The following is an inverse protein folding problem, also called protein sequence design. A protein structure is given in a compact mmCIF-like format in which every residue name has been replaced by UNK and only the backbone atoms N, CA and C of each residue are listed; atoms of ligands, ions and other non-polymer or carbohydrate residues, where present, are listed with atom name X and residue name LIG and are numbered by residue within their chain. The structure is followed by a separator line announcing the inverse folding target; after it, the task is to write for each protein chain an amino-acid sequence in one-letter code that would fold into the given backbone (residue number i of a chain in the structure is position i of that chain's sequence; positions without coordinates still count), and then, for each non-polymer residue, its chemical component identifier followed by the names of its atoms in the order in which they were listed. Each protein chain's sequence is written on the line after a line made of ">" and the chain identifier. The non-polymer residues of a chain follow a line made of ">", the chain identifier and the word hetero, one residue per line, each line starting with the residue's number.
data_IF_450258238463
#
_entry.id   IF_450258238463
#
_cell.length_a   1.000
_cell.length_b   1.000
_cell.length_c   1.000
_cell.angle_alpha   90.00
_cell.angle_beta   90.00
_cell.angle_gamma   90.00
#
_symmetry.space_group_name_H-M   'P 1'
#
loop_
_entity.id
_entity.type
_entity.pdbx_description
1 polymer ?
#
# COMPACT_ATOMS: atom_id res chain seq x y z
N UNK A 1 31.34 -15.79 -19.68
CA UNK A 1 30.39 -15.16 -18.16
C UNK A 1 29.50 -14.49 -18.85
N UNK A 2 28.94 -13.41 -19.66
CA UNK A 2 27.68 -12.68 -19.59
C UNK A 2 26.88 -13.02 -21.20
N UNK A 3 27.94 -13.65 -21.83
CA UNK A 3 27.11 -14.65 -23.04
C UNK A 3 26.66 -15.91 -23.05
N UNK A 4 26.64 -16.28 -21.65
CA UNK A 4 26.44 -17.70 -21.50
C UNK A 4 24.74 -17.65 -20.66
N UNK A 5 24.87 -16.38 -19.74
CA UNK A 5 23.91 -16.58 -19.12
C UNK A 5 22.64 -15.59 -20.10
N UNK A 6 22.58 -14.99 -20.69
CA UNK A 6 21.99 -14.46 -22.19
C UNK A 6 21.63 -16.01 -22.94
N UNK A 7 22.01 -17.15 -23.34
CA UNK A 7 21.59 -17.77 -23.58
C UNK A 7 20.54 -18.99 -22.90
N UNK A 8 20.95 -18.72 -21.77
CA UNK A 8 20.15 -19.75 -20.53
C UNK A 8 18.93 -19.28 -20.33
N UNK A 9 18.57 -17.40 -20.68
CA UNK A 9 17.81 -17.02 -19.96
C UNK A 9 17.21 -16.45 -20.97
N UNK A 10 17.07 -16.59 -22.43
CA UNK A 10 16.90 -15.54 -23.54
C UNK A 10 15.02 -15.76 -23.72
N UNK A 11 14.62 -16.75 -23.22
CA UNK A 11 12.97 -17.01 -23.48
C UNK A 11 11.96 -16.26 -22.53
N UNK A 12 13.21 -16.17 -21.65
CA UNK A 12 12.20 -15.32 -20.04
C UNK A 12 12.53 -13.97 -20.43
N UNK A 13 13.74 -13.33 -20.61
CA UNK A 13 13.94 -11.57 -21.21
C UNK A 13 13.04 -11.62 -22.36
N UNK A 14 12.70 -12.00 -23.06
CA UNK A 14 12.15 -12.09 -24.00
C UNK A 14 10.71 -12.12 -23.54
N UNK A 15 10.53 -12.86 -22.93
CA UNK A 15 8.74 -12.59 -22.41
C UNK A 15 8.66 -11.58 -21.90
N UNK A 16 9.51 -11.42 -21.02
CA UNK A 16 9.69 -10.17 -19.94
C UNK A 16 9.61 -8.92 -20.30
N UNK A 17 10.36 -8.67 -21.32
CA UNK A 17 10.46 -7.78 -22.01
C UNK A 17 9.12 -7.33 -22.75
N UNK A 18 8.23 -8.47 -23.95
CA UNK A 18 7.04 -8.16 -24.38
C UNK A 18 6.25 -7.60 -23.41
N UNK A 19 6.12 -8.41 -22.37
CA UNK A 19 5.29 -8.13 -20.70
C UNK A 19 4.92 -6.64 -20.92
N UNK A 20 6.67 -6.37 -20.54
CA UNK A 20 6.81 -4.76 -20.05
C UNK A 20 6.21 -3.83 -21.06
N UNK A 21 6.08 -4.08 -22.41
CA UNK A 21 5.68 -3.80 -23.72
C UNK A 21 4.28 -3.30 -23.50
N UNK A 22 3.70 -4.55 -23.59
CA UNK A 22 2.35 -5.26 -23.72
C UNK A 22 1.39 -3.98 -22.56
N UNK A 23 2.33 -3.84 -21.59
CA UNK A 23 1.28 -2.89 -20.18
C UNK A 23 2.35 -1.70 -19.89
N UNK A 24 2.69 -0.81 -21.43
CA UNK A 24 3.05 0.60 -21.20
C UNK A 24 1.72 1.37 -20.89
N UNK A 25 0.57 1.12 -21.25
CA UNK A 25 -0.25 2.10 -20.81
C UNK A 25 -0.96 1.88 -19.27
N UNK A 26 -0.78 0.96 -18.91
CA UNK A 26 -1.04 0.49 -17.53
C UNK A 26 -0.04 1.43 -16.39
N UNK A 27 1.33 0.99 -16.84
CA UNK A 27 2.35 1.45 -16.23
C UNK A 27 2.11 3.27 -16.00
N UNK A 28 1.98 3.83 -17.35
CA UNK A 28 2.09 5.29 -17.75
C UNK A 28 0.57 5.44 -16.55
N UNK A 29 -0.38 4.92 -16.26
CA UNK A 29 -1.06 5.15 -15.52
C UNK A 29 -0.76 5.00 -13.85
N UNK A 30 -0.14 3.87 -13.98
CA UNK A 30 0.74 3.97 -12.37
C UNK A 30 1.32 5.16 -12.26
N UNK A 31 2.11 5.26 -13.25
CA UNK A 31 3.10 6.60 -12.71
C UNK A 31 2.20 7.80 -12.58
N UNK A 32 1.85 8.52 -13.69
CA UNK A 32 0.90 9.27 -13.23
C UNK A 32 -0.12 9.52 -11.47
N UNK A 33 -0.61 7.98 -11.32
CA UNK A 33 -1.01 7.79 -9.96
C UNK A 33 0.23 8.17 -8.91
N UNK A 34 1.04 7.76 -9.03
CA UNK A 34 2.56 7.70 -8.04
C UNK A 34 3.04 9.01 -7.88
N UNK A 35 3.17 9.91 -8.71
CA UNK A 35 3.75 11.22 -8.91
C UNK A 35 3.05 12.67 -8.76
N UNK A 36 1.48 11.69 -8.80
CA UNK A 36 0.28 12.79 -8.44
C UNK A 36 0.14 13.76 -6.99
N UNK A 37 0.16 14.82 -7.41
CA UNK A 37 0.73 15.98 -6.18
C UNK A 37 0.05 15.42 -4.28
N UNK A 38 -0.99 14.82 -4.57
CA UNK A 38 -1.80 14.64 -3.73
C UNK A 38 -1.97 12.70 -3.18
N UNK A 39 -1.01 12.25 -4.18
CA UNK A 39 -1.12 10.44 -4.62
C UNK A 39 -1.19 10.18 -3.16
N UNK A 40 -1.99 8.85 -3.05
CA UNK A 40 -2.51 8.24 -1.54
C UNK A 40 -1.10 6.75 -1.92
N UNK A 41 -0.52 6.79 -2.96
CA UNK A 41 0.41 5.98 -3.74
C UNK A 41 1.67 6.20 -4.06
N UNK A 42 2.20 7.10 -3.64
CA UNK A 42 3.45 7.68 -3.82
C UNK A 42 5.33 6.91 -3.56
N UNK A 43 4.59 6.01 -2.65
CA UNK A 43 5.29 4.54 -1.92
C UNK A 43 5.50 3.68 -3.65
N UNK A 44 4.30 3.81 -4.13
CA UNK A 44 4.34 2.70 -5.24
C UNK A 44 5.33 2.32 -6.18
N UNK A 45 5.95 3.33 -6.72
CA UNK A 45 7.41 3.33 -7.55
C UNK A 45 8.32 2.47 -6.50
N UNK A 46 8.35 2.32 -5.35
CA UNK A 46 9.68 1.88 -4.66
C UNK A 46 8.95 0.13 -4.49
N UNK A 47 7.85 0.19 -4.68
CA UNK A 47 7.66 -1.47 -4.25
C UNK A 47 8.10 -2.05 -4.91
N UNK A 48 8.46 -2.10 -6.16
CA UNK A 48 9.09 -2.93 -7.30
C UNK A 48 10.85 -3.18 -6.79
N UNK A 49 11.17 -2.04 -6.61
CA UNK A 49 12.51 -2.02 -6.22
C UNK A 49 13.06 -2.85 -4.38
N UNK A 50 11.81 -2.77 -3.95
CA UNK A 50 11.54 -3.61 -2.41
C UNK A 50 11.40 -4.94 -2.87
N UNK A 51 10.95 -5.39 -3.55
CA UNK A 51 10.45 -6.75 -3.88
C UNK A 51 11.75 -7.64 -4.80
N UNK A 52 12.37 -6.84 -5.47
CA UNK A 52 13.45 -7.13 -5.98
C UNK A 52 15.03 -7.22 -5.34
N UNK A 53 15.04 -6.50 -4.34
CA UNK A 53 15.43 -6.49 -3.05
C UNK A 53 15.28 -7.74 -2.24
N UNK A 54 14.51 -8.03 -1.59
CA UNK A 54 14.38 -9.17 -1.39
C UNK A 54 14.29 -10.80 -2.27
N UNK A 55 14.35 -10.79 -3.58
CA UNK A 55 14.77 -11.92 -4.43
C UNK A 55 15.59 -12.07 -4.39
N UNK A 56 16.58 -10.52 -3.96
CA UNK A 56 18.16 -10.50 -4.37
C UNK A 56 18.85 -11.15 -3.25
N UNK A 57 18.56 -10.96 -2.43
CA UNK A 57 19.07 -11.71 -0.99
C UNK A 57 19.13 -13.09 -0.75
N UNK A 58 17.56 -13.59 -1.32
CA UNK A 58 17.16 -14.93 -0.94
C UNK A 58 18.02 -15.92 -2.61
N UNK A 59 18.74 -15.13 -3.69
CA UNK A 59 19.62 -15.60 -4.85
C UNK A 59 20.07 -16.89 -4.78
N UNK A 60 21.23 -16.71 -3.39
CA UNK A 60 21.67 -17.93 -2.92
C UNK A 60 21.16 -19.16 -2.83
N UNK A 61 19.94 -19.11 -2.28
CA UNK A 61 18.97 -20.04 -1.79
C UNK A 61 18.41 -20.95 -3.16
N UNK A 62 17.77 -19.43 -3.78
CA UNK A 62 16.79 -20.12 -5.29
C UNK A 62 17.78 -20.37 -6.08
N UNK A 63 19.17 -20.47 -6.45
CA UNK A 63 20.12 -21.38 -7.33
C UNK A 63 20.45 -22.46 -6.56
N UNK A 64 20.00 -23.23 -5.97
CA UNK A 64 20.02 -24.55 -4.92
C UNK A 64 18.47 -25.23 -5.70
N UNK A 65 17.42 -24.32 -5.65
CA UNK A 65 16.95 -25.14 -6.49
C UNK A 65 16.16 -25.45 -7.90
N UNK A 66 16.31 -26.65 -8.47
CA UNK A 66 15.96 -26.81 -9.71
C UNK A 66 14.55 -26.27 -10.11
N UNK A 67 14.72 -25.90 -11.08
CA UNK A 67 14.08 -25.16 -12.12
C UNK A 67 12.82 -26.26 -12.51
N UNK A 68 11.29 -26.17 -12.53
CA UNK A 68 10.93 -26.91 -13.11
C UNK A 68 9.49 -26.17 -13.76
N UNK A 69 9.15 -26.74 -15.16
CA UNK A 69 7.68 -25.97 -15.36
C UNK A 69 6.13 -26.17 -14.86
N UNK A 70 5.53 -25.29 -14.43
CA UNK A 70 4.17 -25.57 -13.46
C UNK A 70 2.85 -25.55 -14.87
N UNK A 71 1.67 -26.50 -15.10
CA UNK A 71 1.06 -26.04 -16.02
C UNK A 71 0.08 -24.88 -15.48
N UNK A 72 0.02 -24.71 -14.42
CA UNK A 72 -0.40 -23.75 -13.47
C UNK A 72 0.35 -22.59 -13.87
N UNK A 73 1.40 -21.99 -14.54
CA UNK A 73 1.83 -20.81 -14.66
C UNK A 73 0.98 -20.74 -16.42
N UNK A 74 0.86 -21.26 -17.07
CA UNK A 74 0.61 -21.30 -18.60
C UNK A 74 -1.36 -20.42 -17.99
N UNK A 75 -1.27 -21.18 -17.53
CA UNK A 75 -3.10 -20.48 -17.25
C UNK A 75 -2.92 -19.44 -16.47
N UNK A 76 -2.46 -18.67 -15.82
CA UNK A 76 -2.38 -17.98 -15.04
C UNK A 76 -1.57 -16.81 -16.14
N UNK A 77 -0.78 -17.07 -17.13
CA UNK A 77 -0.36 -16.49 -18.40
C UNK A 77 -1.55 -15.97 -19.05
N UNK A 78 -2.52 -16.63 -19.49
CA UNK A 78 -3.53 -17.03 -20.52
C UNK A 78 -4.33 -16.09 -19.63
N UNK A 79 -4.89 -16.55 -18.61
CA UNK A 79 -6.40 -15.32 -17.59
C UNK A 79 -6.07 -13.98 -17.72
N UNK A 80 -4.50 -14.20 -17.50
CA UNK A 80 -4.44 -12.39 -16.97
C UNK A 80 -4.00 -11.83 -18.43
N UNK A 81 -3.74 -12.25 -19.69
CA UNK A 81 -4.14 -11.81 -21.05
C UNK A 81 -5.18 -11.38 -21.14
N UNK A 82 -6.09 -12.38 -21.27
CA UNK A 82 -7.94 -11.96 -21.58
C UNK A 82 -8.16 -11.07 -20.30
N UNK A 83 -7.67 -11.14 -19.10
CA UNK A 83 -8.33 -9.70 -18.49
C UNK A 83 -7.48 -8.36 -19.01
N UNK A 84 -6.48 -8.97 -19.38
CA UNK A 84 -5.31 -7.44 -19.98
C UNK A 84 -6.15 -6.83 -21.10
N UNK A 85 -6.56 -7.89 -22.12
CA UNK A 85 -7.38 -7.58 -23.38
C UNK A 85 -9.10 -6.67 -23.27
N UNK A 86 -9.71 -7.59 -22.74
CA UNK A 86 -10.60 -6.93 -21.96
C UNK A 86 -10.67 -5.90 -21.16
N UNK A 87 -9.88 -5.31 -20.00
CA UNK A 87 -9.37 -4.24 -19.21
C UNK A 87 -9.40 -3.29 -20.22
N UNK A 88 -8.44 -3.51 -21.30
CA UNK A 88 -8.05 -2.57 -22.35
C UNK A 88 -9.05 -2.11 -23.12
N UNK A 89 -9.98 -2.92 -23.91
CA UNK A 89 -11.17 -2.43 -24.70
C UNK A 89 -12.00 -2.03 -23.76
N UNK A 90 -12.04 -1.90 -22.22
CA UNK A 90 -13.14 -1.27 -21.79
C UNK A 90 -12.38 0.28 -20.78
N UNK A 91 -11.05 0.15 -21.13
CA UNK A 91 -10.42 1.41 -20.88
C UNK A 91 -10.29 1.09 -19.09
N UNK A 92 -10.38 0.11 -18.68
CA UNK A 92 -10.29 -0.04 -17.29
C UNK A 92 -8.78 -0.09 -16.59
N UNK A 93 -7.92 0.39 -16.71
CA UNK A 93 -6.79 1.08 -16.28
C UNK A 93 -6.59 0.15 -14.89
N UNK A 94 -7.25 -0.17 -13.72
CA UNK A 94 -6.95 -1.05 -12.71
C UNK A 94 -6.76 -2.33 -13.08
N UNK A 95 -7.77 -2.95 -13.82
CA UNK A 95 -7.62 -4.15 -13.77
C UNK A 95 -6.57 -4.37 -14.92
N UNK A 96 -6.38 -3.99 -15.46
CA UNK A 96 -5.42 -3.87 -16.34
C UNK A 96 -4.17 -3.84 -15.88
N UNK A 97 -3.57 -2.89 -14.85
CA UNK A 97 -2.44 -3.43 -13.83
C UNK A 97 -2.55 -4.31 -12.69
N UNK A 98 -3.63 -4.93 -12.39
CA UNK A 98 -4.07 -5.62 -11.63
C UNK A 98 -3.46 -7.14 -12.49
N UNK A 99 -3.99 -7.35 -13.84
CA UNK A 99 -3.26 -8.14 -14.78
C UNK A 99 -1.81 -8.42 -14.83
N UNK A 100 -1.72 -7.53 -15.05
CA UNK A 100 0.05 -7.69 -15.18
C UNK A 100 0.87 -8.39 -13.69
N UNK A 101 0.51 -8.45 -12.41
CA UNK A 101 0.89 -9.10 -11.69
C UNK A 101 0.53 -10.71 -11.93
N UNK A 102 -0.59 -10.67 -12.14
CA UNK A 102 -1.32 -12.26 -12.62
C UNK A 102 -0.47 -12.60 -13.53
N UNK A 103 -0.35 -12.40 -14.80
CA UNK A 103 0.72 -12.68 -16.07
C UNK A 103 1.93 -12.86 -15.54
N UNK A 104 2.21 -11.68 -15.04
CA UNK A 104 3.91 -11.59 -13.90
C UNK A 104 4.45 -13.05 -12.90
N UNK A 105 3.04 -13.74 -12.18
CA UNK A 105 2.92 -14.45 -11.31
C UNK A 105 3.02 -15.98 -12.11
N UNK A 106 2.33 -15.72 -12.71
CA UNK A 106 2.30 -16.85 -13.91
C UNK A 106 3.36 -17.13 -14.52
N UNK A 107 4.13 -16.13 -15.18
CA UNK A 107 5.37 -16.56 -15.72
C UNK A 107 6.61 -17.27 -14.49
N UNK A 108 6.73 -16.48 -13.54
CA UNK A 108 7.51 -17.39 -12.46
C UNK A 108 7.26 -18.85 -11.80
N UNK A 109 5.78 -18.99 -11.96
CA UNK A 109 5.68 -19.77 -11.97
C UNK A 109 5.93 -20.98 -13.20
N UNK A 110 5.88 -20.45 -14.40
CA UNK A 110 5.90 -21.44 -15.74
C UNK A 110 6.96 -21.68 -15.76
N UNK A 111 8.39 -20.72 -15.44
CA UNK A 111 10.01 -20.79 -15.73
C UNK A 111 10.72 -21.29 -14.79
N UNK A 112 10.11 -21.01 -13.67
CA UNK A 112 10.57 -21.47 -12.45
C UNK A 112 9.88 -22.41 -11.21
N UNK A 113 8.81 -22.68 -11.29
CA UNK A 113 8.44 -23.62 -10.70
C UNK A 113 7.96 -23.57 -9.91
N UNK A 114 6.94 -24.30 -9.05
CA UNK A 114 6.15 -23.98 -8.04
C UNK A 114 6.61 -23.77 -6.62
N UNK A 115 8.04 -24.67 -6.78
CA UNK A 115 9.40 -24.00 -5.15
C UNK A 115 9.99 -22.66 -5.14
N UNK A 116 10.46 -22.23 -6.56
CA UNK A 116 10.43 -21.47 -6.28
C UNK A 116 9.37 -20.41 -5.94
N UNK A 117 8.48 -20.21 -7.01
CA UNK A 117 7.54 -19.30 -6.37
C UNK A 117 6.65 -19.35 -5.25
N UNK A 118 6.66 -20.38 -4.64
CA UNK A 118 6.86 -20.72 -3.08
C UNK A 118 7.48 -19.54 -2.04
N UNK A 119 8.75 -19.86 -2.99
CA UNK A 119 9.81 -19.14 -1.53
C UNK A 119 10.17 -17.45 -2.09
N UNK A 120 9.54 -17.23 -3.26
CA UNK A 120 9.53 -15.98 -3.57
C UNK A 120 8.19 -15.42 -3.42
N UNK A 121 7.34 -16.12 -2.70
CA UNK A 121 6.34 -15.58 -2.19
C UNK A 121 5.59 -14.16 -2.09
N UNK A 122 6.36 -13.54 -0.70
CA UNK A 122 6.25 -12.66 -0.39
C UNK A 122 6.89 -11.81 -1.31
N UNK A 123 7.47 -11.90 -1.81
CA UNK A 123 8.21 -10.59 -2.97
C UNK A 123 7.33 -10.21 -3.95
N UNK A 124 6.82 -11.10 -4.10
CA UNK A 124 5.80 -11.57 -5.43
C UNK A 124 4.19 -10.28 -4.90
N UNK A 125 4.00 -11.06 -3.75
CA UNK A 125 2.73 -10.77 -3.42
C UNK A 125 2.93 -8.82 -2.84
N UNK A 126 4.07 -8.37 -2.00
CA UNK A 126 4.08 -7.56 -1.98
C UNK A 126 4.22 -6.35 -3.24
N UNK A 127 4.34 -6.92 -4.61
CA UNK A 127 3.79 -6.13 -5.90
C UNK A 127 2.41 -5.69 -5.60
N UNK A 128 1.70 -6.30 -5.02
CA UNK A 128 0.53 -5.77 -4.97
C UNK A 128 0.06 -4.46 -4.80
N UNK A 129 0.94 -3.98 -3.66
CA UNK A 129 0.96 -2.39 -3.34
C UNK A 129 1.66 -1.37 -4.43
N UNK A 130 2.08 -1.71 -5.40
CA UNK A 130 2.45 -0.87 -6.24
C UNK A 130 1.33 -0.79 -6.96
N UNK A 131 0.08 -1.28 -7.13
CA UNK A 131 -1.00 -0.88 -7.87
C UNK A 131 -2.30 -0.29 -7.13
N UNK A 132 -2.55 0.96 -7.57
CA UNK A 132 -3.63 2.18 -6.84
C UNK A 132 -4.64 1.63 -7.52
N UNK A 133 -5.40 1.87 -6.27
CA UNK A 133 -6.89 1.02 -6.32
C UNK A 133 -7.88 2.26 -7.39
N UNK A 134 -9.17 2.06 -7.68
CA UNK A 134 -9.88 2.64 -8.22
C UNK A 134 -10.21 3.58 -7.65
N UNK A 135 -10.56 5.02 -8.37
CA UNK A 135 -10.84 6.38 -7.41
C UNK A 135 -12.37 6.08 -6.70
N UNK A 136 -13.49 5.23 -7.55
CA UNK A 136 -14.53 4.96 -6.35
C UNK A 136 -14.62 4.40 -5.56
N UNK A 137 -13.20 3.66 -5.15
CA UNK A 137 -13.23 2.46 -3.96
C UNK A 137 -12.29 3.62 -2.91
N UNK A 138 -11.59 4.43 -3.22
CA UNK A 138 -10.12 5.27 -2.73
C UNK A 138 -11.57 6.08 -2.26
N UNK A 139 -12.46 6.95 -2.86
CA UNK A 139 -13.56 7.75 -2.33
C UNK A 139 -14.20 7.25 -1.51
N UNK A 140 -14.64 5.93 -1.37
CA UNK A 140 -15.60 5.45 -0.63
C UNK A 140 -14.64 5.06 0.91
N UNK A 141 -13.59 4.81 0.85
CA UNK A 141 -12.70 4.62 1.83
C UNK A 141 -12.65 5.71 2.79
N UNK A 142 -12.07 6.55 1.95
CA UNK A 142 -11.55 7.87 1.86
C UNK A 142 -12.95 8.51 3.10
N UNK A 143 -14.42 8.69 2.16
CA UNK A 143 -15.82 8.75 3.19
C UNK A 143 -15.49 8.38 4.33
N UNK A 144 -15.66 7.19 4.42
CA UNK A 144 -16.61 6.21 5.34
C UNK A 144 -15.41 6.57 6.56
N UNK A 145 -13.77 6.72 6.04
CA UNK A 145 -13.25 7.14 7.28
C UNK A 145 -13.42 8.30 7.66
N UNK A 146 -13.14 9.64 7.12
CA UNK A 146 -13.38 10.90 7.65
C UNK A 146 -14.44 10.59 8.40
N UNK A 147 -15.46 10.04 8.45
CA UNK A 147 -16.83 10.38 8.51
C UNK A 147 -16.30 9.67 10.43
N UNK A 148 -16.13 9.08 10.78
CA UNK A 148 -15.55 7.81 11.54
C UNK A 148 -14.49 8.64 12.69
N UNK A 149 -13.51 9.65 11.73
CA UNK A 149 -12.13 9.93 12.39
C UNK A 149 -13.35 11.39 12.74
N UNK A 150 -14.34 12.22 12.24
CA UNK A 150 -14.73 13.38 12.50
C UNK A 150 -15.57 12.70 14.15
N UNK A 151 -16.32 12.21 14.01
CA UNK A 151 -16.96 11.30 14.91
C UNK A 151 -16.44 11.39 16.22
N UNK A 152 -15.66 10.41 15.82
CA UNK A 152 -14.23 10.53 17.63
C UNK A 152 -13.67 11.56 18.03
N UNK A 153 -13.50 12.18 16.91
CA UNK A 153 -12.82 13.59 17.31
C UNK A 153 -13.56 14.34 17.90
N UNK A 154 -14.92 14.56 17.80
CA UNK A 154 -15.78 15.51 18.42
C UNK A 154 -16.52 15.10 20.28
N UNK A 155 -16.48 13.68 19.94
CA UNK A 155 -16.30 12.52 21.18
C UNK A 155 -14.65 13.17 22.32
N UNK A 156 -14.02 13.06 21.54
CA UNK A 156 -12.35 13.21 22.56
C UNK A 156 -12.74 14.57 23.32
N UNK A 157 -12.88 15.74 22.16
CA UNK A 157 -12.78 17.28 21.95
C UNK A 157 -13.44 18.04 23.01
N UNK A 158 -14.90 17.41 23.11
CA UNK A 158 -16.33 17.26 24.34
C UNK A 158 -15.92 17.06 25.26
N UNK A 159 -15.20 15.44 25.38
CA UNK A 159 -14.48 15.48 26.80
C UNK A 159 -13.17 15.89 27.64
N UNK A 160 -12.65 16.68 26.24
CA UNK A 160 -11.69 17.64 27.01
C UNK A 160 -12.05 19.14 27.27
N UNK A 161 -13.21 19.66 27.44
CA UNK A 161 -14.20 20.69 27.59
C UNK A 161 -14.21 21.57 26.53
N UNK A 162 -14.32 21.43 25.40
CA UNK A 162 -14.07 22.31 24.29
C UNK A 162 -15.52 21.49 23.89
N UNK A 163 -16.84 22.86 23.58
CA UNK A 163 -18.00 22.05 23.07
C UNK A 163 -18.01 22.06 21.54
N UNK A 164 -17.76 20.94 21.16
CA UNK A 164 -18.08 20.76 19.63
C UNK A 164 -19.29 19.76 19.32
N UNK A 165 -19.51 20.61 18.05
CA UNK A 165 -20.98 19.41 17.25
C UNK A 165 -20.43 19.30 15.90
N UNK A 166 -20.63 18.27 15.69
CA UNK A 166 -20.12 17.39 14.25
C UNK A 166 -21.43 17.82 13.48
N UNK A 167 -21.07 18.14 12.32
CA UNK A 167 -21.92 18.32 10.85
C UNK A 167 -21.05 17.19 9.94
N UNK A 168 -21.93 16.29 9.65
CA UNK A 168 -21.23 15.65 8.60
C UNK A 168 -19.38 15.13 8.77
N UNK A 169 -18.53 15.76 8.21
CA UNK A 169 -17.16 15.91 8.89
C UNK A 169 -16.35 16.92 9.07
N UNK A 170 -17.00 17.87 9.22
CA UNK A 170 -17.35 19.11 9.98
C UNK A 170 -17.59 18.85 11.03
N UNK A 171 -16.62 19.52 12.36
CA UNK A 171 -16.50 19.91 13.55
C UNK A 171 -16.68 21.04 13.86
N UNK A 172 -17.64 21.44 14.40
CA UNK A 172 -17.71 22.87 14.75
C UNK A 172 -17.67 23.28 15.85
N UNK A 173 -17.11 23.88 16.68
CA UNK A 173 -16.20 24.19 18.13
C UNK A 173 -16.46 25.68 17.75
N UNK A 174 -16.67 26.63 19.48
CA UNK A 174 -16.71 27.89 19.65
C UNK A 174 -16.34 28.95 18.89
N UNK A 175 -15.47 29.31 18.40
CA UNK A 175 -14.30 29.94 17.73
C UNK A 175 -13.55 29.21 16.41
N UNK A 176 -13.67 28.42 15.91
CA UNK A 176 -13.41 27.65 14.77
C UNK A 176 -13.90 26.34 14.35
N UNK A 177 -14.07 26.62 13.15
CA UNK A 177 -14.19 25.01 12.50
C UNK A 177 -13.40 24.05 11.62
N UNK A 178 -13.11 23.04 11.84
CA UNK A 178 -12.93 22.07 11.27
C UNK A 178 -13.16 20.73 10.19
N UNK A 179 -12.54 21.12 8.70
CA UNK A 179 -13.14 20.16 7.83
C UNK A 179 -12.53 19.06 7.92
N UNK A 180 -12.71 17.91 8.23
CA UNK A 180 -11.73 16.55 8.27
C UNK A 180 -12.08 16.05 6.18
N UNK A 181 -11.12 16.53 5.57
CA UNK A 181 -10.89 16.02 4.02
C UNK A 181 -9.89 15.25 3.77
N UNK A 182 -10.13 14.80 2.45
CA UNK A 182 -9.25 13.66 2.17
C UNK A 182 -7.74 13.64 2.29
N UNK A 183 -6.79 14.72 2.91
CA UNK A 183 -5.29 14.65 3.37
C UNK A 183 -5.76 14.03 4.73
N UNK A 184 -7.02 14.45 5.78
CA UNK A 184 -6.66 14.25 6.97
C UNK A 184 -8.03 12.62 7.29
N UNK A 185 -8.41 11.99 5.91
CA UNK A 185 -8.81 11.18 6.24
C UNK A 185 -8.31 9.70 6.70
N UNK A 186 -6.77 9.93 6.48
CA UNK A 186 -5.98 8.49 7.26
C UNK A 186 -5.57 7.61 6.10
N UNK A 187 -6.37 7.69 4.77
CA UNK A 187 -6.39 7.07 3.84
C UNK A 187 -4.87 6.78 3.21
N UNK A 188 -3.88 7.61 3.16
CA UNK A 188 -2.75 7.67 2.73
C UNK A 188 -1.77 7.16 3.46
N UNK A 189 -1.99 7.41 4.70
CA UNK A 189 -1.39 6.71 5.79
C UNK A 189 -1.39 5.23 5.92
N UNK A 190 -2.62 5.25 6.29
CA UNK A 190 -3.09 3.56 5.92
C UNK A 190 -2.57 2.34 5.07
N UNK A 191 -2.61 2.99 3.73
CA UNK A 191 -2.28 2.11 2.52
C UNK A 191 -0.59 2.28 3.01
N UNK A 192 -0.08 3.46 2.90
CA UNK A 192 1.86 3.28 3.18
C UNK A 192 1.96 2.44 4.51
N UNK A 193 1.34 2.21 5.74
CA UNK A 193 1.74 1.49 6.63
C UNK A 193 1.27 0.45 6.38
N UNK A 194 0.24 -0.18 5.74
CA UNK A 194 -0.02 -1.41 5.59
C UNK A 194 1.11 -2.56 4.36
N UNK A 195 1.34 -1.20 3.55
CA UNK A 195 2.81 -1.48 2.92
C UNK A 195 3.54 -2.19 3.87
N UNK A 196 4.31 -0.77 4.08
CA UNK A 196 5.32 -1.23 5.39
C UNK A 196 5.35 -2.49 6.71
N UNK A 197 3.85 -2.32 6.93
CA UNK A 197 3.34 -3.54 8.21
C UNK A 197 3.32 -4.97 7.40
N UNK A 198 3.61 -4.91 6.39
CA UNK A 198 3.58 -6.49 5.44
C UNK A 198 5.08 -6.71 5.41
N UNK A 199 6.25 -5.38 5.22
CA UNK A 199 7.38 -5.96 5.62
C UNK A 199 8.23 -6.69 6.90
N UNK A 200 7.61 -5.70 8.07
CA UNK A 200 7.42 -5.80 9.09
C UNK A 200 7.50 -6.99 9.73
N UNK A 201 5.73 -7.55 9.52
CA UNK A 201 5.53 -8.93 9.38
C UNK A 201 5.96 -10.11 8.43
N UNK A 202 6.85 -9.93 7.78
CA UNK A 202 7.50 -10.76 7.06
C UNK A 202 8.80 -11.08 7.29
N UNK A 203 9.86 -9.53 8.20
CA UNK A 203 10.92 -9.39 8.40
C UNK A 203 10.99 -10.60 9.92
N UNK A 204 9.46 -10.39 10.60
CA UNK A 204 9.29 -10.82 12.04
C UNK A 204 9.57 -12.42 12.09
N UNK A 205 10.48 -12.52 12.65
CA UNK A 205 11.15 -14.46 13.00
C UNK A 205 10.36 -15.52 13.64
N UNK A 206 9.10 -15.40 13.70
CA UNK A 206 8.16 -15.87 14.61
C UNK A 206 7.41 -16.11 13.39
N UNK A 207 6.14 -17.15 14.61
CA UNK A 207 5.10 -17.93 13.52
C UNK A 207 4.22 -17.18 12.59
N UNK A 208 3.69 -17.58 11.49
CA UNK A 208 2.50 -17.26 10.93
C UNK A 208 1.16 -16.46 11.41
N UNK A 209 1.27 -17.15 12.55
CA UNK A 209 -0.20 -16.38 13.46
C UNK A 209 0.58 -14.91 14.00
N UNK A 210 1.52 -15.17 14.28
CA UNK A 210 2.09 -13.65 15.34
C UNK A 210 2.36 -12.77 13.80
N UNK A 211 3.17 -13.22 12.65
CA UNK A 211 3.12 -12.01 11.55
C UNK A 211 1.85 -11.87 11.06
N UNK A 212 1.01 -12.41 11.25
CA UNK A 212 -0.49 -12.28 10.87
C UNK A 212 -1.24 -10.65 11.42
N UNK A 213 -1.22 -11.14 12.90
CA UNK A 213 -1.26 -10.17 14.03
C UNK A 213 -1.00 -9.05 14.11
N UNK A 214 0.71 -9.23 13.91
CA UNK A 214 1.70 -7.62 13.48
C UNK A 214 0.97 -7.24 12.08
N UNK A 215 1.39 -7.90 11.32
CA UNK A 215 0.59 -7.49 10.16
C UNK A 215 -1.14 -6.70 10.25
N UNK A 216 -1.87 -7.31 10.45
CA UNK A 216 -3.61 -6.84 10.96
C UNK A 216 -3.47 -5.73 12.02
N UNK A 217 -2.34 -5.34 12.69
CA UNK A 217 -2.15 -4.65 13.97
C UNK A 217 -2.19 -3.04 12.88
N UNK A 218 -1.36 -3.13 11.81
CA UNK A 218 -1.28 -1.79 11.19
C UNK A 218 -2.18 -0.79 11.06
N UNK A 219 -3.51 -1.81 10.52
CA UNK A 219 -4.75 -1.12 10.28
C UNK A 219 -5.40 -0.26 11.59
N UNK A 220 -5.63 -1.08 12.59
CA UNK A 220 -6.40 -0.21 13.55
C UNK A 220 -4.83 0.80 14.14
N UNK A 221 -3.85 0.70 14.05
CA UNK A 221 -2.57 2.03 14.68
C UNK A 221 -2.63 2.83 13.47
N UNK A 222 -3.16 2.79 12.14
CA UNK A 222 -3.04 4.07 11.23
C UNK A 222 -4.40 5.01 11.59
N UNK A 223 -5.31 3.80 12.11
CA UNK A 223 -6.81 4.96 12.06
C UNK A 223 -6.76 5.37 13.80
N UNK A 224 -6.07 4.69 14.63
CA UNK A 224 -5.79 5.15 16.04
C UNK A 224 -4.89 6.96 15.76
N UNK A 225 -4.07 6.64 15.11
CA UNK A 225 -2.64 7.28 14.83
C UNK A 225 -3.40 8.74 13.97
N UNK A 226 -4.26 8.61 12.89
CA UNK A 226 -5.04 9.28 12.41
C UNK A 226 -6.10 10.03 13.37
N UNK A 227 -7.00 9.47 14.23
CA UNK A 227 -7.60 10.20 15.16
C UNK A 227 -6.58 11.46 15.86
N UNK A 228 -5.43 10.50 16.44
CA UNK A 228 -4.93 11.67 17.32
C UNK A 228 -4.67 13.14 16.84
N UNK A 229 -4.31 12.96 15.38
CA UNK A 229 -4.07 14.13 14.60
C UNK A 229 -5.47 14.65 14.19
N UNK A 230 -6.32 14.21 13.84
CA UNK A 230 -7.55 15.12 13.35
C UNK A 230 -8.12 16.14 14.77
N UNK A 231 -7.90 15.40 15.90
CA UNK A 231 -8.00 15.81 17.79
C UNK A 231 -7.01 16.98 17.73
N UNK A 232 -5.71 16.66 17.78
CA UNK A 232 -4.84 17.56 17.75
C UNK A 232 -4.91 19.13 16.64
N UNK A 233 -5.44 18.82 15.13
CA UNK A 233 -5.40 19.76 14.49
C UNK A 233 -6.64 20.83 14.78
N UNK A 234 -7.50 19.99 15.42
CA UNK A 234 -8.92 20.71 15.74
C UNK A 234 -8.65 21.71 17.02
N UNK A 235 -7.66 20.96 18.36
CA UNK A 235 -7.94 21.69 19.21
C UNK A 235 -6.80 22.62 19.15
N UNK A 236 -5.64 22.83 18.06
CA UNK A 236 -4.55 23.82 18.01
C UNK A 236 -5.90 25.09 16.51
N UNK A 237 -6.87 24.53 15.88
CA UNK A 237 -7.42 25.29 15.47
C UNK A 237 -8.14 26.55 16.62
N UNK A 238 -8.99 25.79 17.44
CA UNK A 238 -9.56 25.95 18.32
C UNK A 238 -8.88 27.43 19.18
N UNK A 239 -7.69 26.83 19.46
CA UNK A 239 -6.65 27.71 20.54
C UNK A 239 -5.98 28.91 19.92
N UNK A 240 -5.91 28.44 19.09
CA UNK A 240 -4.32 28.97 17.90
C UNK A 240 -5.41 29.97 16.79
N UNK A 241 -6.25 29.47 16.12
CA UNK A 241 -6.86 29.86 15.02
C UNK A 241 -7.00 29.14 13.88
N UNK A 242 -7.74 28.52 13.15
CA UNK A 242 -7.99 28.11 12.11
C UNK A 242 -6.55 27.76 10.86
N UNK A 243 -5.85 29.05 11.04
CA UNK A 243 -4.94 29.43 10.21
C UNK A 243 -3.90 28.79 10.63
N UNK A 244 -3.42 28.45 11.78
CA UNK A 244 -2.63 27.31 12.51
C UNK A 244 -2.82 25.72 12.09
N UNK A 245 -3.72 25.47 12.18
CA UNK A 245 -4.23 24.29 11.59
C UNK A 245 -4.08 23.63 9.99
N UNK A 246 -3.29 24.78 9.08
CA UNK A 246 -3.48 24.56 8.20
C UNK A 246 -1.40 24.56 7.91
N UNK A 247 -1.12 24.50 6.74
CA UNK A 247 0.08 24.59 5.81
C UNK A 247 1.33 23.67 6.70
N UNK A 248 2.28 24.21 7.22
CA UNK A 248 2.99 23.94 7.96
C UNK A 248 2.80 22.39 9.28
N UNK A 249 2.13 23.41 9.80
CA UNK A 249 1.36 22.14 11.11
C UNK A 249 0.85 20.59 10.63
N UNK A 250 0.07 21.14 9.45
CA UNK A 250 -0.55 20.04 8.85
C UNK A 250 0.46 19.25 8.23
N UNK A 251 1.93 19.48 7.57
CA UNK A 251 2.68 18.93 6.88
C UNK A 251 3.28 17.79 8.23
N UNK A 252 3.85 18.66 9.26
CA UNK A 252 4.73 17.90 10.48
C UNK A 252 3.77 16.79 10.71
N UNK A 253 2.12 17.43 11.07
CA UNK A 253 1.31 16.26 11.94
C UNK A 253 1.41 14.88 11.21
N UNK A 254 1.67 15.07 9.78
CA UNK A 254 1.92 13.80 9.09
C UNK A 254 2.35 13.40 9.24
N UNK A 255 3.75 13.43 9.14
CA UNK A 255 5.11 12.72 9.50
C UNK A 255 4.69 12.38 11.07
N UNK A 256 4.33 13.13 11.96
CA UNK A 256 4.39 12.94 13.31
C UNK A 256 3.71 11.44 13.39
N UNK A 257 2.52 11.05 12.72
CA UNK A 257 1.66 10.05 12.72
C UNK A 257 2.43 8.79 12.13
N UNK A 258 3.41 8.77 11.18
CA UNK A 258 4.08 8.03 10.67
C UNK A 258 4.79 7.54 12.18
N UNK A 259 5.40 8.81 12.25
CA UNK A 259 6.52 8.03 13.44
C UNK A 259 5.56 7.61 14.68
N UNK A 260 4.88 7.84 15.12
CA UNK A 260 3.78 6.97 15.90
C UNK A 260 3.31 5.62 15.88
N UNK A 261 2.78 5.80 14.74
CA UNK A 261 2.55 4.45 14.23
C UNK A 261 3.81 3.37 14.33
N UNK A 262 4.98 3.84 13.54
CA UNK A 262 5.74 2.95 13.61
C UNK A 262 6.27 2.62 15.18
N UNK A 263 6.44 3.46 15.87
CA UNK A 263 6.57 2.89 17.34
C UNK A 263 6.05 2.20 17.83
N UNK A 264 3.79 2.56 17.75
CA UNK A 264 3.53 1.44 18.03
C UNK A 264 3.76 0.43 17.36
N UNK A 265 4.38 -0.21 15.82
CA UNK A 265 3.95 -1.13 15.47
C UNK A 265 4.92 -1.75 15.82
N UNK A 266 6.20 -1.32 16.74
CA UNK A 266 7.60 -2.05 17.32
C UNK A 266 6.79 -2.46 18.96
N UNK A 267 6.26 -1.40 19.45
CA UNK A 267 5.89 -2.12 20.64
C UNK A 267 4.59 -3.09 20.30
N UNK A 268 3.86 -3.55 19.26
CA UNK A 268 2.79 -4.61 19.28
C UNK A 268 3.86 -6.03 18.80
N UNK A 269 5.13 -5.72 18.07
CA UNK A 269 6.22 -6.78 18.20
C UNK A 269 6.74 -7.04 18.79
N UNK A 270 7.25 -6.23 20.03
CA UNK A 270 7.50 -6.52 21.34
C UNK A 270 6.31 -7.57 22.29
N UNK A 271 5.39 -7.03 22.09
CA UNK A 271 4.89 -7.81 22.59
C UNK A 271 4.19 -9.09 22.54
N UNK A 272 4.19 -9.35 21.27
CA UNK A 272 3.81 -10.77 20.64
C UNK A 272 5.53 -11.63 20.60
N UNK A 273 6.69 -10.41 20.81
CA UNK A 273 8.31 -11.76 21.04
C UNK A 273 7.75 -13.07 21.97
#
# INVERSE_FOLDING_TARGET
>A
MKKDLFKNYQKEILSLVVLLIAYIPSFMWMWERWFARDSYYSHGILVPFVSLFFVWQMRGELAKIQRSCSPWGMKLIIAGIIVHIVSSMFRVNFSSAFSFLVVFYGMVLHFFGGKIFKKVLFPLMFLFFMVPLPMAVISNISFRLKMFAAQLAEIVINKMGIPAIRKGSMILMRDSYVVVDDVCSGLRSLISLTALGSIFAYMFNKGTVKRVVLFLSTVPIAVFTNMCRVVALSVISEVWGSQYAAGLVHDITGFMVFAVAFVLLLAVQNLLE
#
